data_IF_198281319843
#
_entry.id   IF_198281319843
#
_cell.length_a   1.000
_cell.length_b   1.000
_cell.length_c   1.000
_cell.angle_alpha   90.00
_cell.angle_beta   90.00
_cell.angle_gamma   90.00
#
_symmetry.space_group_name_H-M   'P 1'
#
loop_
_entity.id
_entity.type
_entity.pdbx_description
1 polymer ?
#
# COMPACT_ATOMS: atom_id res chain seq x y z
N UNK A 1 -4.32 -10.41 -22.85
CA UNK A 1 -4.06 -9.43 -22.40
C UNK A 1 -2.53 -9.78 -21.67
N UNK A 2 -1.32 -9.33 -22.54
CA UNK A 2 -0.15 -9.87 -22.23
C UNK A 2 0.54 -8.73 -20.91
N UNK A 3 0.50 -9.72 -19.65
CA UNK A 3 0.97 -8.73 -18.24
C UNK A 3 2.73 -9.04 -18.90
N UNK A 4 3.60 -8.07 -18.60
CA UNK A 4 4.64 -7.86 -18.26
C UNK A 4 5.57 -8.57 -17.36
N UNK A 5 6.38 -9.59 -17.45
CA UNK A 5 7.34 -10.66 -16.48
C UNK A 5 6.99 -10.18 -14.92
N UNK A 6 7.43 -9.27 -14.57
CA UNK A 6 7.46 -8.39 -13.74
C UNK A 6 6.48 -8.00 -12.87
N UNK A 7 5.16 -7.75 -13.55
CA UNK A 7 3.74 -7.74 -13.03
C UNK A 7 3.41 -9.10 -12.60
N UNK A 8 3.38 -10.04 -13.33
CA UNK A 8 3.02 -11.01 -12.99
C UNK A 8 3.97 -11.81 -12.22
N UNK A 9 5.18 -11.85 -11.74
CA UNK A 9 5.47 -11.81 -10.43
C UNK A 9 5.03 -11.34 -8.98
N UNK A 10 4.83 -10.08 -9.30
CA UNK A 10 4.34 -9.20 -8.43
C UNK A 10 3.14 -9.62 -8.21
N UNK A 11 1.92 -10.41 -8.89
CA UNK A 11 0.99 -10.57 -8.49
C UNK A 11 0.56 -11.89 -8.40
N UNK A 12 1.65 -12.31 -8.04
CA UNK A 12 1.94 -14.04 -7.48
C UNK A 12 1.77 -13.75 -5.84
N UNK A 13 2.97 -13.07 -6.06
CA UNK A 13 3.37 -12.08 -3.89
C UNK A 13 2.23 -11.84 -3.81
N UNK A 14 1.26 -10.50 -4.31
CA UNK A 14 0.38 -10.32 -3.76
C UNK A 14 -0.62 -11.39 -3.16
N UNK A 15 -1.10 -12.31 -4.16
CA UNK A 15 -1.97 -13.25 -4.31
C UNK A 15 -1.49 -14.42 -2.64
N UNK A 16 -0.73 -14.44 -2.56
CA UNK A 16 0.12 -15.08 -1.76
C UNK A 16 0.16 -14.27 -0.52
N UNK A 17 0.51 -13.25 -0.44
CA UNK A 17 0.24 -11.98 0.74
C UNK A 17 -1.07 -11.90 1.59
N UNK A 18 -2.32 -11.87 0.43
CA UNK A 18 -3.74 -12.11 0.81
C UNK A 18 -3.93 -13.44 1.35
N UNK A 19 -3.49 -14.14 0.63
CA UNK A 19 -3.67 -15.62 1.76
C UNK A 19 -3.53 -15.69 3.27
N UNK A 20 -2.17 -15.65 3.22
CA UNK A 20 -1.28 -15.77 4.62
C UNK A 20 -2.20 -14.75 5.65
N UNK A 21 -2.35 -13.38 4.72
CA UNK A 21 -2.89 -11.99 5.68
C UNK A 21 -4.24 -12.83 6.27
N UNK A 22 -5.03 -13.56 5.22
CA UNK A 22 -6.76 -14.12 5.10
C UNK A 22 -6.60 -15.19 6.44
N UNK A 23 -5.72 -16.06 6.30
CA UNK A 23 -5.08 -17.02 7.24
C UNK A 23 -5.08 -16.42 8.95
N UNK A 24 -4.05 -15.67 8.91
CA UNK A 24 -3.29 -14.79 9.87
C UNK A 24 -4.83 -14.27 10.74
N UNK A 25 -5.41 -13.57 9.81
CA UNK A 25 -6.66 -12.58 10.95
C UNK A 25 -7.78 -13.79 10.88
N UNK A 26 -7.61 -14.59 10.46
CA UNK A 26 -8.93 -15.76 10.49
C UNK A 26 -8.79 -16.62 11.79
N UNK A 27 -7.55 -16.89 12.14
CA UNK A 27 -6.98 -17.42 13.07
C UNK A 27 -6.63 -16.26 14.65
N UNK A 28 -7.05 -15.80 14.36
CA UNK A 28 -6.30 -14.50 15.59
C UNK A 28 -7.46 -13.32 16.02
N UNK A 29 -8.08 -13.54 17.60
CA UNK A 29 -8.96 -12.91 18.22
C UNK A 29 -8.47 -12.03 18.56
N UNK A 30 -8.90 -10.48 18.28
CA UNK A 30 -7.90 -9.30 17.91
C UNK A 30 -8.16 -8.74 19.32
N UNK A 31 -9.44 -9.34 20.22
CA UNK A 31 -9.45 -8.95 21.61
C UNK A 31 -8.62 -9.74 22.69
N UNK A 32 -8.60 -10.72 22.34
CA UNK A 32 -7.43 -11.72 23.16
C UNK A 32 -5.80 -11.86 22.87
N UNK A 33 -5.74 -11.25 21.55
CA UNK A 33 -4.75 -11.48 21.40
C UNK A 33 -2.93 -10.16 22.12
N UNK A 34 -2.35 -10.88 22.23
CA UNK A 34 -0.70 -10.47 23.00
C UNK A 34 -0.57 -9.10 21.49
N UNK A 35 -0.20 -8.26 22.16
CA UNK A 35 0.43 -6.87 21.37
C UNK A 35 1.37 -7.18 20.20
N UNK A 36 2.09 -8.21 20.78
CA UNK A 36 3.28 -8.71 19.59
C UNK A 36 2.58 -9.30 18.72
N UNK A 37 1.36 -9.80 18.76
CA UNK A 37 0.48 -10.80 17.90
C UNK A 37 -0.05 -9.45 16.98
N UNK A 38 -0.63 -8.48 17.24
CA UNK A 38 -0.97 -7.22 17.07
C UNK A 38 -0.50 -6.58 15.66
N UNK A 39 0.96 -6.31 16.41
CA UNK A 39 2.27 -5.65 15.87
C UNK A 39 2.91 -6.36 14.56
N UNK A 40 2.63 -7.64 14.61
CA UNK A 40 3.07 -8.39 14.01
C UNK A 40 1.75 -8.48 12.82
N UNK A 41 0.71 -8.87 12.77
CA UNK A 41 -0.64 -8.31 11.96
C UNK A 41 -0.50 -7.26 11.18
N UNK A 42 -0.38 -6.06 11.98
CA UNK A 42 0.05 -4.96 11.26
C UNK A 42 1.01 -4.24 10.22
N UNK A 43 2.18 -5.38 10.61
CA UNK A 43 3.30 -5.21 9.63
C UNK A 43 3.27 -6.21 8.75
N UNK A 44 2.60 -6.91 8.76
CA UNK A 44 1.77 -7.72 7.80
C UNK A 44 1.20 -7.35 6.77
N UNK A 45 0.07 -6.83 7.15
CA UNK A 45 -1.12 -5.96 6.26
C UNK A 45 -0.16 -5.13 5.53
N UNK A 46 0.82 -4.13 6.29
CA UNK A 46 1.75 -3.08 5.76
C UNK A 46 2.25 -3.57 4.46
N UNK A 47 2.94 -4.83 5.01
CA UNK A 47 3.47 -5.38 3.69
C UNK A 47 2.94 -5.67 2.39
N UNK A 48 1.42 -5.97 2.31
CA UNK A 48 0.71 -6.62 1.68
C UNK A 48 0.50 -5.29 0.91
N UNK A 49 -0.34 -4.12 1.93
CA UNK A 49 -0.63 -2.64 1.34
C UNK A 49 0.84 -2.32 0.03
N UNK A 50 1.83 -2.57 0.71
CA UNK A 50 3.23 -1.93 -0.24
C UNK A 50 3.51 -2.93 -1.26
N UNK A 51 2.99 -4.28 -1.03
CA UNK A 51 3.07 -5.01 -2.81
C UNK A 51 1.54 -4.78 -3.59
N UNK A 52 1.10 -4.58 -2.71
CA UNK A 52 -0.66 -3.95 -3.85
C UNK A 52 -0.32 -2.54 -4.00
N UNK A 53 0.61 -1.55 -4.05
CA UNK A 53 0.75 -0.26 -4.75
C UNK A 53 1.60 -0.47 -5.24
N UNK A 54 2.93 -1.71 -5.42
CA UNK A 54 4.06 -1.54 -6.17
C UNK A 54 3.36 -2.09 -7.47
N UNK A 55 2.48 -2.91 -7.52
CA UNK A 55 1.25 -3.84 -8.21
C UNK A 55 0.78 -2.45 -9.37
N UNK A 56 0.25 -1.85 -8.63
CA UNK A 56 -0.70 -0.72 -9.19
C UNK A 56 0.29 0.14 -9.94
N UNK A 57 1.26 0.23 -9.46
CA UNK A 57 2.33 1.22 -10.49
C UNK A 57 2.63 0.20 -11.08
N UNK A 58 3.32 -0.81 -11.22
CA UNK A 58 3.84 -1.83 -12.75
C UNK A 58 2.32 -1.84 -13.42
N UNK A 59 1.24 -1.77 -13.23
CA UNK A 59 0.37 -1.98 -14.42
C UNK A 59 0.55 -0.24 -14.85
N UNK A 60 0.47 0.53 -13.84
CA UNK A 60 0.24 2.26 -14.56
C UNK A 60 1.49 2.63 -15.41
N UNK A 61 2.41 2.05 -15.51
CA UNK A 61 3.92 2.20 -16.09
C UNK A 61 3.14 2.40 -17.61
N UNK A 62 2.15 1.23 -18.28
CA UNK A 62 1.64 1.44 -19.59
C UNK A 62 1.36 2.83 -19.49
N UNK A 63 0.56 3.45 -19.13
CA UNK A 63 0.32 4.77 -19.28
C UNK A 63 0.66 5.85 -18.51
N UNK A 64 1.78 5.85 -17.64
CA UNK A 64 2.52 7.19 -17.14
C UNK A 64 4.33 6.35 -16.87
N UNK A 65 5.01 6.65 -17.23
CA UNK A 65 6.35 6.16 -17.34
C UNK A 65 7.11 6.82 -15.98
N UNK A 66 7.25 5.78 -14.63
CA UNK A 66 8.03 6.52 -13.83
C UNK A 66 9.53 6.21 -13.66
N UNK A 67 10.17 6.73 -12.92
CA UNK A 67 11.78 6.47 -12.69
C UNK A 67 11.96 5.70 -11.52
N UNK A 68 12.70 4.47 -11.58
CA UNK A 68 12.63 3.47 -10.51
C UNK A 68 12.79 4.03 -9.17
N UNK A 69 13.27 4.87 -9.27
CA UNK A 69 13.42 5.52 -7.77
C UNK A 69 12.41 6.06 -7.39
N UNK A 70 11.48 6.81 -8.34
CA UNK A 70 10.70 7.38 -8.00
C UNK A 70 9.20 6.73 -7.52
N UNK A 71 9.11 5.44 -8.48
CA UNK A 71 8.24 4.43 -7.55
C UNK A 71 8.34 3.97 -6.39
N UNK A 72 9.78 3.68 -5.80
CA UNK A 72 10.14 3.10 -4.90
C UNK A 72 9.27 4.13 -3.77
N UNK A 73 9.96 5.37 -3.82
CA UNK A 73 9.18 6.38 -2.96
C UNK A 73 8.27 6.50 -2.96
N UNK A 74 7.31 6.35 -4.12
CA UNK A 74 6.15 6.61 -3.94
C UNK A 74 5.13 5.39 -3.47
N UNK A 75 5.61 4.15 -3.90
CA UNK A 75 5.23 3.23 -2.58
C UNK A 75 5.42 3.11 -1.60
N UNK A 76 5.96 3.49 -0.98
CA UNK A 76 6.69 3.62 0.24
C UNK A 76 5.72 4.92 1.01
N UNK A 77 5.51 5.60 0.35
CA UNK A 77 5.21 7.17 1.14
C UNK A 77 3.61 6.50 1.07
N UNK A 78 3.02 6.21 0.00
CA UNK A 78 2.03 5.79 0.11
C UNK A 78 1.49 4.77 0.97
N UNK A 79 2.12 3.47 1.15
CA UNK A 79 1.84 2.74 2.08
C UNK A 79 2.20 3.27 3.47
N UNK A 80 2.84 4.20 4.04
CA UNK A 80 3.19 4.57 5.12
C UNK A 80 1.87 5.64 5.39
N UNK A 81 1.50 6.15 4.37
CA UNK A 81 0.19 7.28 4.87
C UNK A 81 -0.96 6.12 4.87
N UNK A 82 -1.20 4.83 4.42
CA UNK A 82 -2.78 4.19 4.23
C UNK A 82 -2.16 3.24 5.68
N UNK A 83 -1.27 2.95 6.20
CA UNK A 83 -1.08 2.20 7.23
C UNK A 83 -1.41 3.18 8.24
N UNK A 84 -0.77 4.31 8.62
CA UNK A 84 -1.39 5.85 9.65
C UNK A 84 -2.74 5.92 9.68
N UNK A 85 -3.30 5.92 8.56
CA UNK A 85 -4.84 6.14 8.70
C UNK A 85 -5.59 4.97 8.95
N UNK A 86 -4.97 3.57 8.69
CA UNK A 86 -5.68 2.77 9.05
C UNK A 86 -5.50 2.08 10.59
N UNK A 87 -4.35 2.28 11.26
CA UNK A 87 -3.61 2.40 12.54
C UNK A 87 -4.93 3.62 13.31
N UNK A 88 -4.80 4.91 12.76
CA UNK A 88 -5.93 5.88 13.58
C UNK A 88 -7.14 5.84 13.29
N UNK A 89 -7.82 4.65 12.32
CA UNK A 89 -9.14 4.29 12.36
C UNK A 89 -9.30 3.54 12.98
N UNK A 90 -8.19 2.42 13.97
CA UNK A 90 -8.06 0.94 14.03
C UNK A 90 -8.20 1.86 15.85
N UNK A 91 -7.79 2.91 16.22
CA UNK A 91 -8.31 3.66 17.59
C UNK A 91 -9.91 4.42 17.55
N UNK A 92 -10.39 4.23 16.38
CA UNK A 92 -11.61 4.82 16.27
C UNK A 92 -11.56 6.42 16.34
N UNK A 93 -10.49 6.85 15.77
CA UNK A 93 -10.24 8.46 15.96
C UNK A 93 -10.86 8.75 14.29
N UNK A 94 -10.78 7.70 13.05
CA UNK A 94 -11.23 8.33 11.99
C UNK A 94 -12.27 7.25 11.36
N UNK A 95 -13.12 7.84 11.03
CA UNK A 95 -14.43 6.90 10.19
C UNK A 95 -14.07 6.31 8.75
N UNK A 96 -14.62 5.38 8.44
CA UNK A 96 -14.20 4.05 6.87
C UNK A 96 -15.00 6.03 5.93
N UNK A 97 -15.81 6.90 6.19
CA UNK A 97 -16.07 7.81 5.31
C UNK A 97 -14.97 8.97 5.31
N UNK A 98 -13.76 9.48 6.21
CA UNK A 98 -13.20 10.51 6.27
C UNK A 98 -11.93 9.50 5.58
N UNK A 99 -11.44 7.75 5.56
CA UNK A 99 -10.59 7.78 4.96
C UNK A 99 -11.19 7.63 3.58
N UNK A 100 -12.29 7.62 2.82
CA UNK A 100 -12.54 7.41 1.16
C UNK A 100 -12.59 8.36 0.96
N UNK A 101 -12.54 9.79 1.37
CA UNK A 101 -12.53 11.03 1.26
C UNK A 101 -10.87 11.28 0.92
N UNK A 102 -9.87 10.66 1.99
CA UNK A 102 -8.39 11.08 2.12
C UNK A 102 -7.65 10.30 1.00
N UNK A 103 -7.92 9.30 1.20
CA UNK A 103 -6.94 8.34 0.36
C UNK A 103 -7.32 8.74 -1.16
N UNK A 104 -8.30 9.33 -2.02
CA UNK A 104 -8.00 9.94 -3.56
C UNK A 104 -7.34 11.39 -3.59
N UNK A 105 -6.94 11.87 -2.80
CA UNK A 105 -5.98 13.03 -1.91
C UNK A 105 -5.11 13.03 -1.98
N UNK A 106 -4.36 12.00 -1.38
CA UNK A 106 -3.44 11.33 -1.10
C UNK A 106 -2.20 10.22 -2.47
N UNK A 107 -3.39 9.62 -3.31
CA UNK A 107 -3.01 9.71 -4.63
C UNK A 107 -2.50 10.90 -5.44
N UNK A 108 -3.28 12.02 -5.89
CA UNK A 108 -3.91 13.08 -6.17
C UNK A 108 -1.87 13.91 -6.15
N UNK A 109 -1.93 14.17 -4.50
CA UNK A 109 -0.71 14.33 -3.84
C UNK A 109 0.66 14.02 -4.54
N UNK A 110 0.41 12.76 -4.50
CA UNK A 110 1.83 11.53 -4.48
C UNK A 110 2.15 11.76 -5.93
N UNK A 111 1.56 12.02 -6.85
CA UNK A 111 1.28 12.10 -8.05
C UNK A 111 1.86 13.15 -8.37
N UNK A 112 1.35 14.49 -7.58
CA UNK A 112 1.84 15.95 -7.68
C UNK A 112 3.33 16.40 -7.21
N UNK A 113 3.88 15.84 -6.46
CA UNK A 113 5.33 15.75 -5.46
C UNK A 113 6.08 14.79 -6.21
N UNK A 114 5.64 14.08 -7.39
CA UNK A 114 6.71 13.34 -7.92
C UNK A 114 7.08 13.98 -9.28
N UNK A 115 6.12 14.61 -9.87
CA UNK A 115 6.01 15.33 -11.17
C UNK A 115 6.91 16.93 -10.72
N UNK A 116 6.79 17.31 -9.57
CA UNK A 116 7.78 18.61 -8.91
C UNK A 116 8.85 18.20 -8.61
N UNK A 117 9.67 17.63 -8.24
CA UNK A 117 10.72 16.89 -7.79
C UNK A 117 11.42 16.81 -9.16
N UNK A 118 10.43 16.19 -9.78
CA UNK A 118 11.42 15.60 -11.27
C UNK A 118 11.88 17.19 -12.28
N UNK A 119 11.11 18.53 -12.03
CA UNK A 119 11.24 19.64 -12.40
C UNK A 119 12.59 20.03 -12.01
N UNK A 120 12.82 19.51 -10.59
CA UNK A 120 14.20 20.44 -10.19
C UNK A 120 15.37 19.54 -10.37
N UNK A 121 15.54 18.23 -11.19
CA UNK A 121 16.72 17.76 -11.28
C UNK A 121 16.92 17.76 -12.38
N UNK A 122 16.72 19.15 -13.92
CA UNK A 122 16.93 19.46 -14.67
C UNK A 122 17.58 20.46 -14.75
#
# INVERSE_FOLDING_TARGET
MKLKPRAKRILIELVALFAVDALFFSLVNPVQAYAVVIVAGFLLLSTTLYVLIDFILAVSERIIPFSPHTKRRMALATTLVLALLIAMQSIGQLTVKDILAVVPLIVVLSVYFSYMLKQQTK
#
